data_IF_853248370223
#
_entry.id   IF_853248370223
#
_cell.length_a   1.000
_cell.length_b   1.000
_cell.length_c   1.000
_cell.angle_alpha   90.00
_cell.angle_beta   90.00
_cell.angle_gamma   90.00
#
_symmetry.space_group_name_H-M   'P 1'
#
loop_
_entity.id
_entity.type
_entity.pdbx_description
1 polymer ?
#
# COMPACT_ATOMS: atom_id res chain seq x y z
N UNK A 1 10.89 57.95 -19.56
CA UNK A 1 11.24 56.72 -20.80
C UNK A 1 11.69 55.35 -20.28
N UNK A 2 12.99 55.71 -20.36
CA UNK A 2 14.12 54.56 -19.53
C UNK A 2 13.25 53.53 -18.54
N UNK A 3 13.17 53.85 -17.54
CA UNK A 3 11.95 53.03 -16.25
C UNK A 3 11.12 53.11 -16.38
N UNK A 4 10.09 53.70 -17.56
CA UNK A 4 8.84 52.70 -18.01
C UNK A 4 9.15 51.49 -18.87
N UNK A 5 9.64 51.77 -19.79
CA UNK A 5 10.42 50.36 -20.73
C UNK A 5 10.85 49.26 -19.56
N UNK A 6 11.49 49.81 -18.41
CA UNK A 6 12.18 48.44 -17.90
C UNK A 6 11.24 47.84 -16.95
N UNK A 7 10.23 48.68 -16.54
CA UNK A 7 8.60 48.25 -15.63
C UNK A 7 8.06 47.14 -16.50
N UNK A 8 7.77 48.36 -17.73
CA UNK A 8 6.98 46.80 -18.58
C UNK A 8 7.43 45.95 -19.09
N UNK A 9 8.73 45.53 -19.33
CA UNK A 9 9.22 44.46 -19.05
C UNK A 9 9.67 43.32 -18.14
N UNK A 10 9.83 43.97 -17.27
CA UNK A 10 10.09 43.25 -15.94
C UNK A 10 7.90 42.78 -15.85
N UNK A 11 6.81 43.67 -15.71
CA UNK A 11 5.59 42.85 -15.97
C UNK A 11 5.58 41.93 -16.86
N UNK A 12 6.00 41.98 -17.81
CA UNK A 12 5.71 41.10 -18.83
C UNK A 12 6.52 39.51 -18.45
N UNK A 13 7.89 39.36 -17.94
CA UNK A 13 8.56 38.57 -17.32
C UNK A 13 7.76 37.74 -16.33
N UNK A 14 7.65 38.54 -15.67
CA UNK A 14 6.30 38.50 -14.67
C UNK A 14 5.21 37.60 -14.48
N UNK A 15 4.39 38.17 -15.76
CA UNK A 15 3.28 37.63 -16.36
C UNK A 15 3.50 35.98 -17.12
N UNK A 16 4.45 35.84 -17.57
CA UNK A 16 5.25 34.92 -18.25
C UNK A 16 5.42 33.46 -17.22
N UNK A 17 6.20 34.38 -16.76
CA UNK A 17 6.72 33.10 -15.24
C UNK A 17 5.57 32.98 -14.50
N UNK A 18 4.16 33.44 -13.68
CA UNK A 18 2.74 32.55 -13.40
C UNK A 18 2.23 32.30 -14.31
N UNK A 19 2.70 32.74 -16.21
CA UNK A 19 1.46 31.59 -16.91
C UNK A 19 2.29 30.05 -17.05
N UNK A 20 3.47 30.17 -16.63
CA UNK A 20 4.14 29.04 -17.19
C UNK A 20 4.11 28.07 -15.32
N UNK A 21 3.98 29.08 -14.71
CA UNK A 21 3.97 28.03 -12.97
C UNK A 21 2.44 27.61 -13.12
N UNK A 22 1.36 28.19 -13.77
CA UNK A 22 -0.23 27.87 -13.98
C UNK A 22 -0.03 26.86 -14.49
N UNK A 23 0.11 26.61 -15.73
CA UNK A 23 0.42 26.00 -16.43
C UNK A 23 0.76 24.28 -15.98
N UNK A 24 2.06 24.69 -15.27
CA UNK A 24 2.82 23.65 -14.78
C UNK A 24 1.87 22.59 -13.34
N UNK A 25 1.23 23.61 -12.94
CA UNK A 25 0.50 23.21 -11.62
C UNK A 25 -0.42 22.25 -12.31
N UNK A 26 -1.70 22.63 -13.21
CA UNK A 26 -2.53 22.34 -13.48
C UNK A 26 -2.25 21.06 -14.40
N UNK A 27 -1.36 20.40 -15.38
CA UNK A 27 -0.41 19.70 -15.42
C UNK A 27 -0.30 18.24 -14.03
N UNK A 28 0.26 18.93 -13.17
CA UNK A 28 0.35 17.55 -11.86
C UNK A 28 -1.11 17.54 -11.27
N UNK A 29 -1.47 18.66 -11.15
CA UNK A 29 -3.15 18.57 -10.29
C UNK A 29 -3.67 17.12 -11.40
N UNK A 30 -3.87 17.21 -12.85
CA UNK A 30 -4.55 16.46 -13.58
C UNK A 30 -3.82 15.11 -13.28
N UNK A 31 -2.57 15.20 -13.46
CA UNK A 31 -2.24 13.91 -13.06
C UNK A 31 -1.81 12.94 -11.66
N UNK A 32 -2.46 13.98 -11.11
CA UNK A 32 -2.35 13.70 -9.56
C UNK A 32 -4.10 12.70 -9.16
N UNK A 33 -4.77 13.72 -9.75
CA UNK A 33 -6.82 13.50 -10.28
C UNK A 33 -6.50 12.14 -10.53
N UNK A 34 -5.94 11.56 -12.23
CA UNK A 34 -5.62 10.43 -12.31
C UNK A 34 -5.42 9.17 -11.54
N UNK A 35 -4.47 9.61 -10.92
CA UNK A 35 -3.81 8.67 -9.92
C UNK A 35 -4.69 8.17 -9.23
N UNK A 36 -5.29 9.65 -8.10
CA UNK A 36 -5.95 9.39 -6.97
C UNK A 36 -7.46 8.39 -7.15
N UNK A 37 -7.67 8.75 -8.44
CA UNK A 37 -8.92 7.63 -9.15
C UNK A 37 -8.88 6.50 -9.32
N UNK A 38 -7.62 5.96 -10.31
CA UNK A 38 -7.01 4.81 -10.06
C UNK A 38 -6.90 4.39 -8.93
N UNK A 39 -6.28 4.59 -7.64
CA UNK A 39 -6.15 3.79 -6.83
C UNK A 39 -7.41 3.85 -5.71
N UNK A 40 -8.65 4.62 -5.97
CA UNK A 40 -10.09 5.26 -5.25
C UNK A 40 -10.70 3.74 -5.79
N UNK A 41 -10.50 3.46 -7.67
CA UNK A 41 -11.07 2.04 -7.76
C UNK A 41 -10.79 0.68 -7.40
N UNK A 42 -8.95 0.82 -7.12
CA UNK A 42 -8.34 -0.94 -6.89
C UNK A 42 -8.81 -0.59 -5.11
N UNK A 43 -8.87 0.10 -4.70
CA UNK A 43 -9.39 0.08 -3.88
C UNK A 43 -10.84 -0.38 -3.33
N UNK A 44 -11.35 0.29 -3.92
CA UNK A 44 -13.25 -0.49 -4.00
C UNK A 44 -12.98 -1.39 -4.77
N UNK A 45 -12.19 -2.33 -5.42
CA UNK A 45 -12.18 -3.39 -6.09
C UNK A 45 -11.69 -4.81 -5.30
N UNK A 46 -10.53 -4.29 -4.34
CA UNK A 46 -9.84 -4.91 -3.20
C UNK A 46 -11.08 -5.05 -2.13
N UNK A 47 -11.98 -3.50 -1.56
CA UNK A 47 -12.68 -3.96 -0.37
C UNK A 47 -14.30 -5.21 -1.34
N UNK A 48 -14.52 -5.09 -2.29
CA UNK A 48 -15.67 -5.59 -2.68
C UNK A 48 -14.81 -7.17 -2.64
N UNK A 49 -14.23 -7.87 -3.25
CA UNK A 49 -13.41 -9.17 -3.06
C UNK A 49 -13.10 -9.53 -1.71
N UNK A 50 -12.57 -8.59 -1.08
CA UNK A 50 -13.07 -9.00 0.59
C UNK A 50 -13.95 -9.35 0.89
N UNK A 51 -15.09 -8.40 0.81
CA UNK A 51 -16.78 -8.89 1.49
C UNK A 51 -17.61 -9.92 0.56
N UNK A 52 -16.46 -10.52 -0.31
CA UNK A 52 -17.01 -11.56 -1.14
C UNK A 52 -16.03 -13.02 -0.04
N UNK A 53 -15.07 -12.83 0.11
CA UNK A 53 -14.06 -13.55 0.85
C UNK A 53 -14.48 -14.22 2.34
N UNK A 54 -14.88 -13.12 2.73
CA UNK A 54 -14.93 -12.48 4.89
C UNK A 54 -15.64 -14.10 5.20
N UNK A 55 -16.63 -13.98 4.62
CA UNK A 55 -17.90 -15.53 4.71
C UNK A 55 -17.48 -17.28 4.26
N UNK A 56 -16.46 -16.79 3.97
CA UNK A 56 -15.58 -17.91 3.31
C UNK A 56 -14.71 -18.88 4.42
N UNK A 57 -14.41 -17.49 5.54
CA UNK A 57 -13.41 -18.10 6.16
C UNK A 57 -14.08 -17.85 7.47
N UNK A 58 -13.54 -19.09 8.73
CA UNK A 58 -13.87 -19.43 9.59
C UNK A 58 -13.68 -18.40 10.68
N UNK A 59 -14.92 -17.75 11.75
CA UNK A 59 -14.73 -16.85 12.24
C UNK A 59 -13.28 -16.64 13.48
N UNK A 60 -13.39 -17.49 13.86
CA UNK A 60 -11.82 -17.69 14.71
C UNK A 60 -10.23 -17.02 13.64
N UNK A 61 -10.54 -17.80 12.91
CA UNK A 61 -9.08 -17.59 11.83
C UNK A 61 -9.16 -16.07 11.57
N UNK A 62 -10.43 -15.69 11.31
CA UNK A 62 -11.11 -14.16 10.53
C UNK A 62 -10.59 -13.18 11.99
N UNK A 63 -11.22 -13.83 13.14
CA UNK A 63 -10.76 -12.86 14.31
C UNK A 63 -9.33 -12.24 14.38
N UNK A 64 -8.28 -13.92 14.40
CA UNK A 64 -7.12 -13.99 14.49
C UNK A 64 -6.44 -13.02 13.64
N UNK A 65 -6.54 -13.01 12.63
CA UNK A 65 -6.30 -12.51 10.86
C UNK A 65 -6.52 -10.70 11.31
N UNK A 66 -7.74 -10.28 12.11
CA UNK A 66 -7.89 -8.81 11.57
C UNK A 66 -6.82 -8.38 13.27
N UNK A 67 -6.74 -8.94 14.38
CA UNK A 67 -6.10 -8.41 15.57
C UNK A 67 -4.38 -8.30 15.17
N UNK A 68 -4.08 -9.70 14.46
CA UNK A 68 -2.56 -9.38 13.52
C UNK A 68 -1.89 -8.46 12.56
N UNK A 69 -3.46 -7.76 11.73
CA UNK A 69 -3.49 -6.77 10.83
C UNK A 69 -3.46 -5.86 11.86
N UNK A 70 -4.28 -5.57 12.55
CA UNK A 70 -4.29 -4.24 13.38
C UNK A 70 -2.77 -4.23 14.08
N UNK A 71 -2.14 -5.07 14.61
CA UNK A 71 -0.95 -4.88 15.56
C UNK A 71 0.44 -5.12 14.48
N UNK A 72 0.64 -5.32 12.85
CA UNK A 72 1.44 -5.29 11.88
C UNK A 72 1.05 -4.70 10.80
N UNK A 73 0.58 -2.97 11.00
CA UNK A 73 0.99 -1.83 10.30
C UNK A 73 -0.55 -2.36 9.33
N UNK A 74 -0.95 -3.30 8.87
CA UNK A 74 -1.81 -4.03 7.75
C UNK A 74 -1.24 -5.73 7.49
N UNK A 75 -0.45 -5.77 7.66
CA UNK A 75 -0.19 -7.11 7.21
C UNK A 75 0.07 -7.84 7.94
N UNK A 76 -0.97 -8.93 7.95
CA UNK A 76 -1.19 -10.23 8.38
C UNK A 76 -0.43 -11.71 8.10
N UNK A 77 -0.26 -11.32 6.79
CA UNK A 77 0.04 -12.68 6.00
C UNK A 77 0.85 -12.67 5.73
N UNK A 78 2.27 -13.70 5.73
CA UNK A 78 3.65 -13.50 5.29
C UNK A 78 3.55 -15.08 4.75
N UNK A 79 4.07 -15.28 3.02
CA UNK A 79 4.55 -16.12 2.21
C UNK A 79 6.24 -16.32 2.80
N UNK A 80 6.05 -18.33 3.04
CA UNK A 80 7.35 -18.38 2.97
C UNK A 80 8.38 -18.48 2.23
N UNK A 81 9.48 -17.78 2.13
CA UNK A 81 10.91 -17.59 0.92
C UNK A 81 11.99 -18.58 1.51
N UNK A 82 12.03 -19.82 0.79
CA UNK A 82 13.23 -20.80 0.93
C UNK A 82 13.44 -20.83 2.72
N UNK A 83 12.29 -21.25 3.27
CA UNK A 83 12.43 -21.65 4.15
C UNK A 83 12.18 -20.36 5.33
N UNK A 84 12.32 -19.68 4.83
CA UNK A 84 12.73 -18.16 6.09
C UNK A 84 11.12 -17.55 5.76
N UNK A 85 10.87 -16.68 6.90
CA UNK A 85 9.72 -15.86 6.99
C UNK A 85 9.47 -14.51 6.11
N UNK A 86 8.77 -14.75 4.93
CA UNK A 86 9.28 -13.46 4.18
C UNK A 86 9.14 -11.37 4.45
N UNK A 87 8.20 -11.49 5.66
CA UNK A 87 8.21 -10.37 6.47
C UNK A 87 9.55 -10.06 7.22
N UNK A 88 9.83 -11.04 8.43
CA UNK A 88 11.39 -10.52 9.26
C UNK A 88 12.57 -11.16 8.79
N UNK A 89 12.67 -12.11 7.86
CA UNK A 89 13.84 -12.88 6.95
C UNK A 89 14.10 -14.26 7.70
N UNK A 90 13.44 -14.20 9.28
CA UNK A 90 13.88 -15.26 10.33
C UNK A 90 13.39 -17.10 9.49
N UNK A 91 14.21 -17.58 9.46
CA UNK A 91 13.62 -18.85 9.43
C UNK A 91 12.86 -19.48 10.96
N UNK A 92 11.64 -19.95 10.65
CA UNK A 92 11.06 -21.00 11.46
C UNK A 92 11.64 -22.36 11.71
N UNK A 93 11.40 -22.69 12.56
CA UNK A 93 11.77 -24.36 12.93
C UNK A 93 11.02 -25.08 12.63
N UNK A 94 11.77 -26.39 11.79
CA UNK A 94 11.26 -26.73 11.15
C UNK A 94 9.62 -27.81 11.50
N UNK A 95 9.26 -27.71 12.23
CA UNK A 95 8.90 -28.12 13.17
C UNK A 95 7.30 -26.97 12.43
N UNK A 96 7.49 -25.73 12.84
CA UNK A 96 6.40 -24.70 12.68
C UNK A 96 6.35 -24.58 10.96
N UNK A 97 7.55 -25.02 10.07
CA UNK A 97 7.08 -24.91 8.66
C UNK A 97 6.34 -26.03 8.58
N UNK A 98 6.60 -27.68 8.98
CA UNK A 98 5.62 -28.26 8.35
C UNK A 98 4.39 -28.00 9.04
N UNK A 99 3.79 -27.56 10.29
CA UNK A 99 2.77 -26.91 10.69
C UNK A 99 2.00 -26.15 9.83
N UNK A 100 3.12 -25.43 9.36
CA UNK A 100 2.26 -24.44 8.58
C UNK A 100 1.82 -24.95 6.98
N UNK A 101 2.46 -26.11 6.93
CA UNK A 101 2.19 -26.85 5.83
C UNK A 101 1.05 -27.74 5.50
N UNK A 102 0.89 -28.51 7.04
CA UNK A 102 -0.28 -29.55 7.30
C UNK A 102 -1.61 -29.18 7.75
N UNK A 103 -0.97 -28.05 8.68
CA UNK A 103 -2.05 -27.81 9.24
C UNK A 103 -3.34 -27.07 8.55
N UNK A 104 -4.51 -27.32 8.78
CA UNK A 104 -5.56 -26.47 7.98
C UNK A 104 -5.83 -24.71 9.01
N UNK A 105 -5.05 -25.04 9.95
CA UNK A 105 -4.91 -23.69 11.29
C UNK A 105 -4.40 -22.60 10.85
N UNK A 106 -4.37 -21.35 11.21
CA UNK A 106 -3.46 -20.43 10.73
C UNK A 106 -1.87 -20.30 11.74
N UNK A 107 -0.88 -20.83 11.44
CA UNK A 107 0.30 -20.96 12.02
C UNK A 107 1.24 -19.48 12.07
N UNK A 108 1.54 -19.22 13.52
CA UNK A 108 2.27 -17.50 13.62
C UNK A 108 3.84 -17.93 13.07
N UNK A 109 4.27 -16.83 12.78
CA UNK A 109 5.53 -16.95 12.92
C UNK A 109 6.59 -16.39 14.59
N UNK A 110 7.14 -17.24 14.92
CA UNK A 110 7.57 -16.96 16.43
C UNK A 110 8.18 -15.81 16.65
N UNK A 111 8.84 -15.28 15.56
CA UNK A 111 9.63 -13.75 15.28
C UNK A 111 8.81 -12.69 15.52
N UNK A 112 7.94 -12.24 14.15
CA UNK A 112 7.28 -11.52 14.06
C UNK A 112 5.94 -11.88 14.57
N UNK A 113 5.18 -12.77 14.47
CA UNK A 113 3.94 -13.36 15.21
C UNK A 113 3.01 -12.81 13.68
N UNK A 114 3.30 -12.89 12.41
CA UNK A 114 2.74 -12.90 11.62
C UNK A 114 2.09 -14.39 10.97
N UNK A 115 1.07 -14.47 10.54
CA UNK A 115 0.65 -15.93 10.00
C UNK A 115 1.46 -16.20 8.89
N UNK A 116 2.22 -17.68 9.13
CA UNK A 116 3.14 -17.84 7.87
C UNK A 116 1.91 -18.74 6.73
N UNK A 117 2.34 -18.75 5.53
CA UNK A 117 1.50 -19.09 4.13
C UNK A 117 2.56 -20.11 3.71
N UNK A 118 2.62 -21.23 3.38
CA UNK A 118 3.29 -22.04 2.69
C UNK A 118 2.48 -22.29 1.41
N UNK A 119 3.13 -21.55 0.61
CA UNK A 119 2.98 -21.76 -0.95
C UNK A 119 3.72 -23.48 -1.45
#
# INVERSE_FOLDING_TARGET
MLEEEAADTARAAAADAQAQCAAAWQLAAAALRTERAESDARISTIATERTMLTPQVPAIHLTLYEQVRAAKNGVAITRMLEGSCGACGIAPSAARIQEARNNPDPVKCGNCGRILYAA
#
